data_IF_063937388458
#
_entry.id   IF_063937388458
#
_cell.length_a   1.000
_cell.length_b   1.000
_cell.length_c   1.000
_cell.angle_alpha   90.00
_cell.angle_beta   90.00
_cell.angle_gamma   90.00
#
_symmetry.space_group_name_H-M   'P 1'
#
loop_
_entity.id
_entity.type
_entity.pdbx_description
1 polymer ?
#
# COMPACT_ATOMS: atom_id res chain seq x y z
N UNK A 1 -22.86 -7.60 -15.72
CA UNK A 1 -22.11 -8.51 -15.27
C UNK A 1 -21.60 -8.17 -16.77
N UNK A 2 -20.00 -8.19 -16.82
CA UNK A 2 -19.47 -8.34 -18.00
C UNK A 2 -19.03 -9.58 -18.30
N UNK A 3 -19.21 -10.41 -19.50
CA UNK A 3 -19.24 -11.63 -19.90
C UNK A 3 -17.71 -12.43 -20.19
N UNK A 4 -17.10 -11.41 -19.77
CA UNK A 4 -15.74 -11.66 -20.42
C UNK A 4 -14.82 -11.89 -19.03
N UNK A 5 -14.97 -11.09 -18.02
CA UNK A 5 -13.51 -10.99 -16.82
C UNK A 5 -15.15 -11.20 -15.26
N UNK A 6 -16.02 -11.80 -15.55
CA UNK A 6 -17.25 -11.71 -14.36
C UNK A 6 -17.05 -10.73 -13.15
N UNK A 7 -16.63 -9.52 -13.57
CA UNK A 7 -16.69 -8.50 -13.05
C UNK A 7 -17.60 -7.73 -12.87
N UNK A 8 -18.18 -7.01 -11.65
CA UNK A 8 -19.08 -6.11 -11.40
C UNK A 8 -18.44 -4.72 -12.17
N UNK A 9 -19.79 -3.91 -12.98
CA UNK A 9 -19.35 -2.81 -13.70
C UNK A 9 -19.99 -1.72 -12.38
N UNK A 10 -19.25 -1.00 -12.18
CA UNK A 10 -19.84 0.17 -11.46
C UNK A 10 -20.36 0.98 -12.40
N UNK A 11 -21.43 1.73 -12.35
CA UNK A 11 -22.30 2.91 -12.97
C UNK A 11 -22.26 4.08 -12.38
N UNK A 12 -22.04 4.82 -11.33
CA UNK A 12 -22.24 5.42 -10.29
C UNK A 12 -20.78 6.66 -11.29
N UNK A 13 -20.92 7.11 -11.69
CA UNK A 13 -19.95 8.21 -12.27
C UNK A 13 -19.37 9.34 -11.39
N UNK A 14 -20.21 9.90 -10.50
CA UNK A 14 -19.73 10.89 -9.36
C UNK A 14 -20.49 10.38 -7.60
N UNK A 15 -19.76 11.97 -7.18
CA UNK A 15 -19.63 11.46 -5.96
C UNK A 15 -21.17 11.72 -5.32
N UNK A 16 -21.93 11.69 -4.42
CA UNK A 16 -22.87 12.30 -3.85
C UNK A 16 -23.16 11.68 -2.20
N UNK A 17 -23.43 13.07 -1.88
CA UNK A 17 -23.75 13.01 -0.58
C UNK A 17 -24.85 12.94 -0.35
N UNK A 18 -26.18 11.96 0.49
CA UNK A 18 -27.61 11.78 0.78
C UNK A 18 -27.79 12.01 1.67
N UNK A 19 -28.83 12.94 2.33
CA UNK A 19 -29.06 13.22 3.83
C UNK A 19 -30.37 11.78 4.25
N UNK A 20 -30.17 11.90 4.70
CA UNK A 20 -31.29 10.85 5.63
C UNK A 20 -32.33 10.69 6.75
N UNK A 21 -33.35 10.32 6.53
CA UNK A 21 -34.19 10.39 7.73
C UNK A 21 -33.57 10.04 8.98
N UNK A 22 -33.92 11.21 10.02
CA UNK A 22 -33.24 10.86 11.37
C UNK A 22 -31.40 11.67 11.22
N UNK A 23 -30.65 12.33 10.27
CA UNK A 23 -30.08 13.12 10.35
C UNK A 23 -28.53 12.76 10.23
N UNK A 24 -28.45 11.30 9.76
CA UNK A 24 -27.20 10.35 8.90
C UNK A 24 -26.96 11.01 7.27
N UNK A 25 -26.00 10.94 6.99
CA UNK A 25 -25.71 11.14 5.60
C UNK A 25 -24.80 9.69 4.93
N UNK A 26 -25.92 9.39 3.68
CA UNK A 26 -24.74 8.20 2.99
C UNK A 26 -23.99 9.07 1.98
N UNK A 27 -22.85 8.29 1.99
CA UNK A 27 -21.56 8.88 0.96
C UNK A 27 -21.74 7.97 0.01
N UNK A 28 -22.17 8.20 -1.21
CA UNK A 28 -21.99 6.81 -2.43
C UNK A 28 -20.74 7.73 -3.23
N UNK A 29 -19.91 7.05 -3.30
CA UNK A 29 -18.56 7.16 -4.26
C UNK A 29 -18.70 6.32 -5.75
N UNK A 30 -18.22 6.63 -6.61
CA UNK A 30 -18.21 6.04 -7.70
C UNK A 30 -16.84 5.04 -7.67
N UNK A 31 -16.71 3.51 -7.75
CA UNK A 31 -16.23 2.58 -8.35
C UNK A 31 -14.81 2.80 -7.91
N UNK A 32 -14.57 2.64 -6.02
CA UNK A 32 -13.36 2.13 -5.52
C UNK A 32 -13.39 0.93 -6.20
N UNK A 33 -12.13 0.73 -6.43
CA UNK A 33 -11.34 -0.61 -6.69
C UNK A 33 -10.44 -1.39 -5.80
N UNK A 34 -9.66 -0.01 -5.73
CA UNK A 34 -8.31 -0.27 -4.63
C UNK A 34 -8.06 0.41 -3.51
N UNK A 35 -8.13 0.38 -2.03
CA UNK A 35 -7.67 1.46 -1.24
C UNK A 35 -5.50 1.01 -1.25
N UNK A 36 -5.26 1.79 -1.40
CA UNK A 36 -3.60 1.99 -1.44
C UNK A 36 -2.93 2.20 -0.18
N UNK A 37 -2.12 1.79 0.43
CA UNK A 37 -1.30 2.69 0.80
C UNK A 37 -0.72 4.01 0.76
N UNK A 38 -0.24 4.98 1.61
CA UNK A 38 0.54 6.42 1.37
C UNK A 38 1.99 5.68 1.44
N UNK A 39 2.73 4.93 2.71
CA UNK A 39 3.83 4.49 2.82
C UNK A 39 4.12 4.77 4.31
N UNK A 40 3.17 5.72 4.82
CA UNK A 40 3.21 6.29 6.00
C UNK A 40 2.85 5.33 6.89
N UNK A 41 1.88 4.14 6.74
CA UNK A 41 0.32 3.54 7.90
C UNK A 41 1.48 2.35 8.87
N UNK A 42 0.73 2.95 9.86
CA UNK A 42 1.31 2.43 11.05
C UNK A 42 0.35 0.62 10.95
N UNK A 43 1.00 -0.20 10.63
CA UNK A 43 0.23 -1.30 10.74
C UNK A 43 -0.11 -2.30 12.27
N UNK A 44 -0.21 -1.32 13.09
CA UNK A 44 -1.18 -1.48 14.98
C UNK A 44 -1.72 -2.50 14.51
N UNK A 45 -2.74 -2.89 14.00
CA UNK A 45 -3.31 -3.98 13.68
C UNK A 45 -3.07 -5.32 13.62
N UNK A 46 -1.59 -5.25 13.27
CA UNK A 46 -0.83 -6.58 13.61
C UNK A 46 0.69 -6.43 14.52
N UNK A 47 0.13 -5.58 15.53
CA UNK A 47 1.41 -5.22 16.67
C UNK A 47 1.32 -6.28 17.60
N UNK A 48 0.49 -7.27 17.56
CA UNK A 48 0.32 -9.11 18.06
C UNK A 48 2.01 -9.43 17.21
N UNK A 49 1.68 -9.42 16.21
CA UNK A 49 2.62 -10.47 15.13
C UNK A 49 4.17 -9.62 15.35
N UNK A 50 4.29 -8.62 15.51
CA UNK A 50 5.30 -7.64 15.99
C UNK A 50 6.34 -7.92 16.91
N UNK A 51 5.01 -8.16 17.88
CA UNK A 51 5.53 -8.57 19.53
C UNK A 51 6.35 -9.79 18.97
N UNK A 52 5.34 -10.71 18.82
CA UNK A 52 6.22 -12.09 18.08
C UNK A 52 7.08 -12.10 17.73
N UNK A 53 7.71 -11.53 16.94
CA UNK A 53 8.64 -11.37 15.97
C UNK A 53 9.66 -10.83 16.67
N UNK A 54 9.71 -9.97 17.78
CA UNK A 54 10.91 -9.41 18.65
C UNK A 54 10.94 -10.63 19.65
N UNK A 55 10.38 -11.69 19.64
CA UNK A 55 10.40 -12.55 20.47
C UNK A 55 11.22 -13.65 20.04
N UNK A 56 11.63 -13.69 18.51
CA UNK A 56 12.59 -14.79 17.86
C UNK A 56 14.26 -14.69 18.26
N UNK A 57 14.46 -16.03 18.67
CA UNK A 57 15.81 -16.18 18.86
C UNK A 57 17.20 -14.90 18.88
N UNK A 58 16.78 -14.82 17.10
CA UNK A 58 17.54 -13.78 16.11
C UNK A 58 16.84 -12.56 16.05
N UNK A 59 17.58 -11.56 16.26
CA UNK A 59 17.41 -10.56 15.94
C UNK A 59 16.82 -10.00 14.24
N UNK A 60 17.79 -10.84 13.31
CA UNK A 60 17.52 -10.68 11.66
C UNK A 60 16.88 -11.71 11.16
N UNK A 61 15.97 -12.88 11.87
CA UNK A 61 15.14 -13.88 11.87
C UNK A 61 13.94 -13.57 10.66
N UNK A 62 14.44 -14.29 9.55
CA UNK A 62 13.39 -14.49 8.35
C UNK A 62 11.96 -14.80 8.87
N UNK A 63 11.99 -15.45 9.98
CA UNK A 63 10.69 -16.34 10.23
C UNK A 63 10.23 -17.22 9.02
N UNK A 64 11.38 -17.81 8.25
CA UNK A 64 11.55 -19.31 7.51
C UNK A 64 11.92 -19.99 8.14
N UNK A 65 12.69 -20.89 8.07
CA UNK A 65 13.31 -22.32 8.66
C UNK A 65 14.13 -22.28 10.04
N UNK A 66 14.32 -21.03 10.56
CA UNK A 66 15.23 -20.76 11.98
C UNK A 66 14.49 -21.61 12.93
N UNK A 67 15.56 -21.71 13.98
CA UNK A 67 15.45 -22.23 15.22
C UNK A 67 14.81 -21.20 16.48
N UNK A 68 14.39 -21.55 17.16
CA UNK A 68 13.38 -20.54 18.31
C UNK A 68 12.43 -19.70 17.50
N UNK A 69 12.36 -19.55 16.26
CA UNK A 69 10.95 -18.51 15.57
C UNK A 69 9.81 -18.67 16.48
N UNK A 70 9.83 -17.55 17.34
CA UNK A 70 8.65 -17.63 17.98
C UNK A 70 7.45 -17.39 17.09
N UNK A 71 7.60 -16.48 15.63
CA UNK A 71 6.28 -16.65 14.84
C UNK A 71 6.00 -18.21 14.31
N UNK A 72 7.06 -19.08 14.09
CA UNK A 72 6.68 -20.15 13.29
C UNK A 72 6.06 -20.96 14.37
N UNK A 73 6.69 -20.85 16.21
CA UNK A 73 5.83 -21.79 17.04
C UNK A 73 4.47 -21.34 16.86
N UNK A 74 4.27 -19.87 16.57
CA UNK A 74 3.12 -19.39 16.93
C UNK A 74 1.77 -19.97 15.81
N UNK A 75 2.33 -20.22 14.61
CA UNK A 75 1.89 -20.19 13.56
C UNK A 75 1.30 -22.27 13.36
N UNK A 76 2.34 -22.92 14.36
CA UNK A 76 2.66 -24.23 14.04
C UNK A 76 1.29 -24.65 15.63
N UNK A 77 1.23 -23.67 16.47
CA UNK A 77 0.33 -24.09 17.51
C UNK A 77 -1.12 -23.81 16.97
N UNK A 78 -0.88 -22.79 16.15
CA UNK A 78 -2.29 -22.13 15.91
C UNK A 78 -2.83 -20.71 16.02
N UNK A 79 -1.94 -20.35 17.24
CA UNK A 79 -1.78 -18.85 18.11
C UNK A 79 -1.85 -18.28 17.16
N UNK A 80 -1.10 -18.02 15.83
CA UNK A 80 -1.33 -17.13 14.81
C UNK A 80 -1.74 -17.76 13.63
N UNK A 81 -2.92 -17.53 12.93
CA UNK A 81 -3.51 -17.76 11.68
C UNK A 81 -2.26 -18.08 10.45
N UNK A 82 -1.75 -18.97 9.92
CA UNK A 82 -1.58 -18.84 8.38
C UNK A 82 -1.83 -17.45 7.52
N UNK A 83 -3.16 -17.54 7.38
CA UNK A 83 -4.29 -16.11 6.36
C UNK A 83 -4.14 -15.20 7.05
N UNK A 84 -3.71 -14.83 8.60
CA UNK A 84 -3.51 -13.58 9.04
C UNK A 84 -1.69 -13.11 8.75
N UNK A 85 -0.57 -14.26 8.92
CA UNK A 85 0.49 -13.76 8.74
C UNK A 85 1.01 -13.62 7.40
N UNK A 86 0.21 -14.51 6.35
CA UNK A 86 0.09 -14.02 4.91
C UNK A 86 -0.24 -12.08 4.34
N UNK A 87 -1.37 -12.06 5.34
CA UNK A 87 -1.72 -10.73 5.12
C UNK A 87 -1.26 -9.41 5.66
N UNK A 88 -0.07 -10.00 6.64
CA UNK A 88 0.83 -9.01 7.10
C UNK A 88 1.91 -8.98 6.38
N UNK A 89 2.39 -9.88 5.75
CA UNK A 89 3.64 -10.00 4.45
C UNK A 89 3.02 -9.18 3.64
N UNK A 90 2.13 -9.25 3.10
CA UNK A 90 1.52 -8.55 1.90
C UNK A 90 1.19 -6.93 2.41
N UNK A 91 1.10 -7.24 3.01
CA UNK A 91 0.78 -5.24 3.59
C UNK A 91 2.42 -4.81 4.34
N UNK A 92 2.52 -5.50 4.95
CA UNK A 92 4.34 -4.75 4.93
C UNK A 92 5.33 -4.60 3.94
N UNK A 93 5.41 -5.55 2.39
CA UNK A 93 6.02 -4.98 1.38
C UNK A 93 4.76 -4.66 0.70
N UNK A 94 3.36 -4.16 0.67
CA UNK A 94 3.22 -3.17 -0.09
C UNK A 94 3.57 -1.84 0.93
N UNK A 95 3.19 -1.64 1.95
CA UNK A 95 3.94 -0.35 2.36
C UNK A 95 4.94 -0.13 2.42
N UNK A 96 6.36 -0.77 2.18
CA UNK A 96 7.85 -0.74 2.06
C UNK A 96 7.67 -0.07 0.32
N UNK A 97 6.91 -0.97 -0.90
CA UNK A 97 7.63 -0.32 -2.20
C UNK A 97 6.64 0.75 -2.02
N UNK A 98 5.15 1.63 -1.36
CA UNK A 98 4.98 2.71 -1.18
C UNK A 98 5.92 4.08 -0.87
N UNK A 99 6.31 3.22 0.20
CA UNK A 99 7.52 4.42 0.82
C UNK A 99 8.74 4.62 0.21
N UNK A 100 9.20 3.81 -0.69
CA UNK A 100 10.38 3.76 -1.23
C UNK A 100 9.76 4.52 -3.09
N UNK A 101 8.53 4.04 -3.39
CA UNK A 101 8.02 5.38 -4.32
C UNK A 101 7.84 6.96 -3.91
N UNK A 102 7.34 7.01 -2.91
CA UNK A 102 7.43 8.51 -2.44
C UNK A 102 8.65 9.50 -2.10
N UNK A 103 9.59 8.49 -1.28
CA UNK A 103 10.90 8.79 -1.40
C UNK A 103 11.83 8.96 -2.76
N UNK A 104 11.79 8.20 -4.38
CA UNK A 104 11.81 8.74 -5.05
C UNK A 104 11.53 9.61 -6.06
N UNK A 105 10.00 9.89 -5.75
CA UNK A 105 9.72 11.22 -6.04
C UNK A 105 10.01 12.19 -5.32
N UNK A 106 10.32 12.54 -4.26
CA UNK A 106 10.81 13.72 -3.36
C UNK A 106 12.34 13.75 -3.83
N UNK A 107 13.06 12.94 -4.09
CA UNK A 107 14.17 13.17 -4.87
C UNK A 107 14.30 14.03 -5.91
N UNK A 108 13.65 13.32 -6.98
CA UNK A 108 13.02 13.63 -8.19
C UNK A 108 12.50 15.47 -8.23
N UNK A 109 11.49 15.54 -7.07
CA UNK A 109 11.46 16.98 -7.13
C UNK A 109 12.29 18.11 -6.40
N UNK A 110 13.36 17.52 -5.53
CA UNK A 110 14.28 17.81 -4.78
C UNK A 110 15.59 18.45 -6.31
N UNK A 111 15.50 17.66 -7.14
CA UNK A 111 16.40 17.56 -7.88
C UNK A 111 16.58 17.45 -9.57
N UNK A 112 15.63 18.66 -9.56
CA UNK A 112 15.25 19.14 -11.05
C UNK A 112 16.46 18.81 -12.37
N UNK A 113 16.15 18.20 -13.12
CA UNK A 113 16.89 18.09 -14.08
C UNK A 113 16.90 19.24 -15.16
N UNK A 114 18.49 19.98 -15.39
CA UNK A 114 18.21 20.92 -16.13
C UNK A 114 17.83 21.10 -17.49
N UNK A 115 16.88 21.68 -17.56
CA UNK A 115 15.84 21.53 -18.92
C UNK A 115 16.97 22.32 -20.09
N UNK A 116 17.93 21.31 -21.05
CA UNK A 116 18.38 21.76 -22.24
C UNK A 116 17.45 23.05 -22.79
N UNK A 117 17.68 24.40 -22.62
CA UNK A 117 17.48 25.68 -23.70
C UNK A 117 17.72 24.78 -25.04
N UNK A 118 17.62 24.44 -25.70
CA UNK A 118 17.21 24.34 -27.24
C UNK A 118 17.61 25.72 -28.08
N UNK A 119 19.01 26.24 -27.92
CA UNK A 119 19.07 27.59 -28.26
C UNK A 119 18.26 27.93 -29.88
N UNK A 120 17.82 28.73 -30.16
CA UNK A 120 17.14 29.51 -31.12
C UNK A 120 18.56 30.07 -32.07
N UNK A 121 18.81 28.71 -33.24
CA UNK A 121 19.58 29.41 -34.19
C UNK A 121 18.99 30.91 -35.06
N UNK A 122 19.80 32.08 -34.40
CA UNK A 122 18.95 33.26 -35.40
C UNK A 122 19.56 33.16 -36.49
N UNK A 123 18.94 32.97 -37.68
CA UNK A 123 19.65 33.44 -39.36
C UNK A 123 19.34 34.77 -39.57
N UNK A 124 20.58 35.07 -39.73
CA UNK A 124 21.00 36.52 -40.31
C UNK A 124 20.22 36.98 -41.85
N UNK A 125 19.15 37.83 -42.01
CA UNK A 125 18.94 38.04 -43.75
C UNK A 125 20.09 38.55 -44.52
N UNK A 126 20.34 38.64 -45.49
CA UNK A 126 21.42 38.84 -46.36
C UNK A 126 21.13 40.25 -47.28
#
# INVERSE_FOLDING_TARGET
MRAHDSRGRHTTTFRALLPLPGGACLIDTPGMRELKLTGSEDLAQYADIEALARQCRFSDCAHGNEPGCAVRTALDSGELSAARWHSYLKLSAEREQQEAALEAQLRRHANPRPTRVLGRRQREPR
#
